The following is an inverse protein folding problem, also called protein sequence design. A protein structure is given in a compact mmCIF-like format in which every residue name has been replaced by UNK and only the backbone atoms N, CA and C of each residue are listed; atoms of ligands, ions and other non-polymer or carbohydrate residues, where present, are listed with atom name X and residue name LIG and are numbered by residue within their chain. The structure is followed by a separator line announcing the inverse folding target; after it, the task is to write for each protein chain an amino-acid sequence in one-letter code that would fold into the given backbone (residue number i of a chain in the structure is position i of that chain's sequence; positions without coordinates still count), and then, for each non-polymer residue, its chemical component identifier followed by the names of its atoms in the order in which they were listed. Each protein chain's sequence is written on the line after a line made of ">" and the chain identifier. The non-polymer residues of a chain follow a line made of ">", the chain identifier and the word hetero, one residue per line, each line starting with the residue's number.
data_IF_909235278810
#
_entry.id   IF_909235278810
#
_cell.length_a   1.000
_cell.length_b   1.000
_cell.length_c   1.000
_cell.angle_alpha   90.00
_cell.angle_beta   90.00
_cell.angle_gamma   90.00
#
_symmetry.space_group_name_H-M   'P 1'
#
loop_
_entity.id
_entity.type
_entity.pdbx_description
1 polymer ?
#
# COMPACT_ATOMS: atom_id res chain seq x y z
N UNK A 1 5.26 -19.58 23.79
CA UNK A 1 5.51 -19.35 22.45
C UNK A 1 3.70 -19.97 21.20
N UNK A 2 4.19 -20.93 21.29
CA UNK A 2 2.83 -21.97 21.00
C UNK A 2 1.03 -21.46 21.19
N UNK A 3 0.96 -21.32 22.61
CA UNK A 3 0.02 -20.71 23.31
C UNK A 3 -0.87 -19.47 22.75
N UNK A 4 0.32 -18.22 22.54
CA UNK A 4 -0.03 -17.36 21.58
C UNK A 4 -0.16 -17.31 20.41
N UNK A 5 0.69 -18.26 19.13
CA UNK A 5 0.81 -18.74 18.22
C UNK A 5 -0.81 -18.73 17.71
N UNK A 6 -1.24 -20.11 18.69
CA UNK A 6 -2.90 -20.81 18.42
C UNK A 6 -4.01 -19.73 18.35
N UNK A 7 -3.52 -18.92 19.79
CA UNK A 7 -4.31 -17.82 19.62
C UNK A 7 -4.72 -17.19 18.73
N UNK A 8 -3.42 -15.93 18.31
CA UNK A 8 -3.62 -15.39 17.01
C UNK A 8 -4.28 -16.19 15.87
N UNK A 9 -4.47 -17.69 15.66
CA UNK A 9 -4.94 -18.35 14.77
C UNK A 9 -6.40 -18.51 14.76
N UNK A 10 -6.71 -18.08 15.87
CA UNK A 10 -8.39 -18.31 16.24
C UNK A 10 -9.17 -17.13 15.35
N UNK A 11 -10.36 -17.96 14.73
CA UNK A 11 -10.61 -17.12 13.44
C UNK A 11 -11.84 -16.23 14.31
N UNK A 12 -12.15 -16.68 15.56
CA UNK A 12 -12.94 -15.58 16.17
C UNK A 12 -11.96 -14.42 15.94
N UNK A 13 -11.31 -14.15 16.87
CA UNK A 13 -10.13 -12.94 16.88
C UNK A 13 -9.92 -11.97 15.34
N UNK A 14 -9.80 -12.98 14.79
CA UNK A 14 -9.71 -12.19 12.95
C UNK A 14 -10.78 -11.55 12.89
N UNK A 15 -12.19 -12.09 12.91
CA UNK A 15 -13.06 -12.00 12.56
C UNK A 15 -13.67 -10.38 13.68
N UNK A 16 -13.07 -10.00 14.69
CA UNK A 16 -13.36 -8.97 15.56
C UNK A 16 -12.55 -8.06 15.17
N UNK A 17 -11.21 -8.24 15.00
CA UNK A 17 -10.31 -7.59 14.31
C UNK A 17 -10.88 -6.80 12.83
N UNK A 18 -11.40 -7.89 12.20
CA UNK A 18 -11.78 -7.29 10.35
C UNK A 18 -13.03 -6.60 10.92
N UNK A 19 -14.08 -6.69 12.00
CA UNK A 19 -15.04 -5.57 12.32
C UNK A 19 -14.56 -4.66 13.19
N UNK A 20 -14.17 -4.40 13.70
CA UNK A 20 -12.86 -3.22 14.24
C UNK A 20 -12.58 -2.58 12.51
N UNK A 21 -11.97 -3.19 11.83
CA UNK A 21 -11.44 -2.31 10.81
C UNK A 21 -12.57 -2.08 9.95
N UNK A 22 -13.65 -2.54 9.50
CA UNK A 22 -14.99 -2.59 8.46
C UNK A 22 -15.73 -1.37 9.14
N UNK A 23 -16.19 -1.27 10.70
CA UNK A 23 -16.73 -0.63 10.90
C UNK A 23 -16.30 0.58 11.41
N UNK A 24 -15.13 0.99 12.05
CA UNK A 24 -14.62 1.81 12.13
C UNK A 24 -14.41 2.91 10.65
N UNK A 25 -14.04 2.05 9.50
CA UNK A 25 -14.13 2.20 8.47
C UNK A 25 -14.68 3.17 7.65
N UNK A 26 -16.04 2.51 8.18
CA UNK A 26 -17.66 2.98 7.96
C UNK A 26 -17.73 4.36 8.19
N UNK A 27 -16.99 4.16 9.84
CA UNK A 27 -17.90 5.51 10.64
C UNK A 27 -16.63 6.67 9.81
N UNK A 28 -15.53 6.39 9.83
CA UNK A 28 -14.34 7.12 9.19
C UNK A 28 -14.99 7.78 7.66
N UNK A 29 -15.70 6.89 6.82
CA UNK A 29 -15.94 7.26 5.64
C UNK A 29 -17.17 8.22 5.40
N UNK A 30 -17.79 7.89 6.78
CA UNK A 30 -18.86 9.37 6.59
C UNK A 30 -18.72 10.33 7.31
N UNK A 31 -17.73 10.49 8.26
CA UNK A 31 -17.33 11.45 8.37
C UNK A 31 -16.58 12.05 7.60
N UNK A 32 -15.85 11.35 6.28
CA UNK A 32 -14.60 12.23 5.22
C UNK A 32 -16.01 12.73 4.22
N UNK A 33 -17.48 12.03 4.12
CA UNK A 33 -18.09 12.37 3.60
C UNK A 33 -18.77 13.67 4.05
N UNK A 34 -18.92 14.16 5.09
CA UNK A 34 -19.71 15.01 5.89
C UNK A 34 -18.29 16.01 5.36
N UNK A 35 -16.81 15.84 5.48
CA UNK A 35 -16.21 17.15 5.64
C UNK A 35 -15.59 17.70 3.38
N UNK A 36 -16.53 16.86 2.64
CA UNK A 36 -17.12 17.49 1.22
C UNK A 36 -17.46 19.09 1.39
N UNK A 37 -18.33 19.30 2.40
CA UNK A 37 -18.77 20.67 2.60
C UNK A 37 -17.65 21.44 2.70
N UNK A 38 -16.64 21.41 3.56
CA UNK A 38 -15.41 22.11 3.28
C UNK A 38 -14.51 21.98 2.46
N UNK A 39 -14.81 21.39 1.52
CA UNK A 39 -13.71 21.28 -0.01
C UNK A 39 -13.83 22.92 -0.53
N UNK A 40 -14.55 23.43 -0.77
CA UNK A 40 -14.99 24.52 -2.09
C UNK A 40 -14.54 25.66 -0.88
N UNK A 41 -15.16 25.98 0.58
CA UNK A 41 -14.76 26.72 1.41
C UNK A 41 -13.01 26.88 2.11
N UNK A 42 -12.67 25.92 2.09
CA UNK A 42 -11.03 25.55 2.80
C UNK A 42 -10.65 24.47 2.03
N UNK A 43 -10.17 24.21 0.87
CA UNK A 43 -9.51 23.23 0.64
C UNK A 43 -8.52 22.08 1.17
N UNK A 44 -7.60 22.99 1.88
CA UNK A 44 -6.28 23.17 2.58
C UNK A 44 -7.17 22.40 4.54
N UNK A 45 -7.84 23.36 4.93
CA UNK A 45 -8.49 22.38 6.22
C UNK A 45 -8.73 20.60 5.78
N UNK A 46 -9.79 20.78 4.67
CA UNK A 46 -10.14 19.28 3.83
C UNK A 46 -8.86 18.51 4.00
N UNK A 47 -8.21 18.59 3.42
CA UNK A 47 -7.01 17.94 2.94
C UNK A 47 -6.41 17.05 4.57
N UNK A 48 -5.93 18.03 5.01
CA UNK A 48 -5.74 18.30 6.59
C UNK A 48 -6.63 17.02 7.72
N UNK A 49 -7.55 17.26 7.76
CA UNK A 49 -8.91 16.38 8.54
C UNK A 49 -8.77 15.00 7.63
N UNK A 50 -8.79 14.69 6.44
CA UNK A 50 -8.53 14.16 5.63
C UNK A 50 -7.35 12.96 5.45
N UNK A 51 -6.13 13.36 5.94
CA UNK A 51 -5.00 12.89 6.00
C UNK A 51 -5.03 12.14 7.40
N UNK A 52 -5.69 12.92 8.78
CA UNK A 52 -6.22 12.32 10.09
C UNK A 52 -6.94 11.43 9.91
N UNK A 53 -8.16 11.33 9.54
CA UNK A 53 -9.23 10.41 9.20
C UNK A 53 -8.62 9.03 8.98
N UNK A 54 -8.07 9.15 7.71
CA UNK A 54 -7.29 8.15 6.79
C UNK A 54 -5.99 7.68 7.97
N UNK A 55 -5.03 8.57 8.62
CA UNK A 55 -4.31 7.84 9.59
C UNK A 55 -4.85 6.98 10.42
N UNK A 56 -6.16 6.98 11.25
CA UNK A 56 -6.77 6.36 11.82
C UNK A 56 -7.18 5.10 11.32
N UNK A 57 -7.68 5.05 10.22
CA UNK A 57 -7.82 3.82 9.50
C UNK A 57 -6.33 3.22 9.20
N UNK A 58 -5.63 3.74 8.52
CA UNK A 58 -4.41 2.94 7.73
C UNK A 58 -3.58 2.42 9.04
N UNK A 59 -3.72 3.08 10.15
CA UNK A 59 -2.83 3.06 11.02
C UNK A 59 -3.34 1.14 11.99
N UNK A 60 -4.57 1.13 11.63
CA UNK A 60 -4.90 -0.34 12.43
C UNK A 60 -4.27 -1.66 11.45
N UNK A 61 -4.05 -1.54 10.17
CA UNK A 61 -3.53 -2.27 9.24
C UNK A 61 -1.48 -2.22 9.39
N UNK A 62 -0.97 -1.31 9.80
CA UNK A 62 0.07 -1.14 10.33
C UNK A 62 0.40 -1.78 11.63
N UNK A 63 -0.58 -1.63 12.79
CA UNK A 63 -1.15 -2.22 13.71
C UNK A 63 -1.31 -3.84 13.93
N UNK A 64 -1.65 -4.27 12.77
CA UNK A 64 -1.74 -5.78 12.75
C UNK A 64 0.26 -5.98 11.99
N UNK A 65 0.19 -5.28 11.01
CA UNK A 65 1.78 -5.59 11.06
C UNK A 65 2.82 -5.65 11.83
N UNK A 66 2.71 -4.83 12.46
CA UNK A 66 3.84 -4.76 13.15
C UNK A 66 3.69 -5.45 14.69
N UNK A 67 2.47 -5.10 15.66
CA UNK A 67 2.14 -5.60 16.90
C UNK A 67 1.25 -6.26 16.57
N UNK A 68 0.06 -7.16 15.84
CA UNK A 68 -0.07 -8.56 15.60
C UNK A 68 0.92 -9.53 15.69
N UNK A 69 1.38 -9.37 14.39
CA UNK A 69 1.97 -10.74 13.59
C UNK A 69 3.50 -10.45 13.87
N UNK A 70 3.93 -9.66 14.33
CA UNK A 70 5.48 -9.02 15.12
C UNK A 70 6.69 -9.24 13.85
N UNK A 71 6.00 -8.52 12.52
CA UNK A 71 6.79 -8.69 11.67
C UNK A 71 8.08 -7.20 11.76
N UNK A 72 9.08 -7.64 11.25
CA UNK A 72 10.03 -6.72 11.33
C UNK A 72 10.55 -5.92 10.05
N UNK A 73 10.59 -4.70 9.77
CA UNK A 73 11.20 -4.46 8.72
C UNK A 73 12.89 -3.84 9.05
N UNK A 74 13.46 -3.80 8.52
CA UNK A 74 15.02 -3.58 8.28
C UNK A 74 15.15 -2.61 7.58
N UNK A 75 15.92 -1.60 7.35
CA UNK A 75 16.25 -0.20 6.49
C UNK A 75 17.26 -0.39 6.08
N UNK A 76 17.31 -0.85 4.58
CA UNK A 76 19.13 -0.23 4.67
C UNK A 76 19.11 1.30 3.65
N UNK A 77 19.60 2.12 4.17
CA UNK A 77 20.06 3.41 3.64
C UNK A 77 21.24 4.36 4.72
N UNK A 78 21.70 5.20 4.18
CA UNK A 78 22.49 6.25 5.17
C UNK A 78 21.77 6.98 5.56
N UNK A 79 22.42 7.30 6.44
CA UNK A 79 22.02 8.48 7.38
C UNK A 79 21.23 9.72 7.07
N UNK A 80 22.28 10.01 6.09
CA UNK A 80 21.52 11.58 5.23
C UNK A 80 20.55 11.38 4.53
N UNK A 81 19.87 10.39 4.14
CA UNK A 81 18.75 9.79 3.84
C UNK A 81 17.45 9.76 4.50
N UNK A 82 17.86 9.13 5.74
CA UNK A 82 16.66 9.26 7.05
C UNK A 82 16.69 10.61 6.83
N UNK A 83 17.51 11.22 7.56
CA UNK A 83 17.06 13.01 8.05
C UNK A 83 16.44 13.32 7.34
N UNK A 84 16.04 13.27 5.97
CA UNK A 84 15.07 13.72 4.96
C UNK A 84 13.46 13.00 5.24
N UNK A 85 13.55 11.75 5.82
CA UNK A 85 12.48 11.38 6.21
C UNK A 85 11.34 12.37 6.35
N UNK A 86 10.17 12.18 6.10
CA UNK A 86 8.78 13.52 6.73
C UNK A 86 8.69 13.94 6.67
N UNK A 87 10.25 14.95 5.37
CA UNK A 87 10.44 16.76 5.83
C UNK A 87 10.57 16.97 4.30
N UNK A 88 10.37 15.97 3.27
CA UNK A 88 10.11 16.49 1.97
C UNK A 88 8.85 15.79 1.01
N UNK A 89 8.58 16.27 0.07
CA UNK A 89 7.32 15.76 -0.31
C UNK A 89 8.20 14.79 -1.67
N UNK A 90 8.09 13.38 -1.85
CA UNK A 90 8.62 12.67 -2.61
C UNK A 90 7.91 11.41 -3.67
N UNK A 91 8.60 11.32 -4.99
CA UNK A 91 7.97 10.00 -5.75
C UNK A 91 8.87 9.10 -4.98
N UNK A 92 8.12 7.65 -4.66
CA UNK A 92 8.56 6.78 -4.72
C UNK A 92 8.63 5.60 -5.72
N UNK A 93 9.91 5.23 -5.89
CA UNK A 93 9.55 3.83 -6.90
C UNK A 93 10.25 2.64 -5.92
N UNK A 94 8.80 1.53 -6.12
CA UNK A 94 8.94 0.51 -5.13
C UNK A 94 8.88 -0.75 -6.36
N UNK A 95 9.56 -1.99 -6.04
CA UNK A 95 9.53 -2.84 -7.00
C UNK A 95 8.27 -3.78 -5.88
N UNK A 96 7.51 -4.29 -7.29
CA UNK A 96 6.03 -5.26 -6.94
C UNK A 96 6.23 -6.51 -6.77
N UNK A 97 6.86 -7.47 -5.75
CA UNK A 97 6.70 -8.80 -5.90
C UNK A 97 5.62 -9.41 -4.72
N UNK A 98 5.49 -8.73 -3.87
CA UNK A 98 4.47 -9.41 -2.83
C UNK A 98 3.21 -8.72 -2.39
N UNK A 99 2.65 -9.86 -1.86
CA UNK A 99 1.07 -8.94 -1.30
C UNK A 99 1.00 -8.10 -0.57
N UNK A 100 2.03 -8.19 0.09
CA UNK A 100 2.05 -6.90 1.61
C UNK A 100 3.13 -5.72 1.20
N UNK A 101 3.21 -5.70 0.02
CA UNK A 101 4.66 -4.62 -0.03
C UNK A 101 4.47 -3.04 0.19
N UNK A 102 2.86 -2.85 0.12
CA UNK A 102 2.14 -1.61 0.57
C UNK A 102 2.09 -1.42 2.30
N UNK A 103 1.74 -2.38 2.69
CA UNK A 103 1.88 -2.32 4.09
C UNK A 103 3.00 -2.46 4.61
N UNK A 104 4.14 -3.33 4.25
CA UNK A 104 5.63 -2.39 4.53
C UNK A 104 6.12 -1.31 4.50
N UNK A 105 5.82 -0.58 3.25
CA UNK A 105 6.12 0.81 2.74
C UNK A 105 5.15 1.74 4.55
N UNK A 106 4.05 1.58 4.65
CA UNK A 106 3.07 1.81 5.30
C UNK A 106 3.64 1.94 6.81
N UNK A 107 4.15 1.12 7.11
CA UNK A 107 5.56 1.04 8.31
C UNK A 107 6.35 1.91 8.60
N UNK A 108 7.14 2.59 7.17
CA UNK A 108 7.82 3.14 7.33
C UNK A 108 7.14 4.56 7.23
N UNK A 109 6.52 4.95 6.57
CA UNK A 109 5.19 5.92 6.51
C UNK A 109 4.89 6.30 7.98
N UNK A 110 4.55 5.59 8.32
CA UNK A 110 3.91 5.34 10.06
C UNK A 110 5.03 5.95 11.23
N UNK A 111 6.40 5.76 10.84
CA UNK A 111 7.31 5.78 11.88
C UNK A 111 7.89 7.38 11.36
N UNK A 112 7.73 7.79 10.17
CA UNK A 112 8.18 9.35 9.93
C UNK A 112 6.91 9.85 10.10
N UNK A 113 5.99 9.64 10.00
CA UNK A 113 5.02 10.92 9.92
C UNK A 113 4.03 11.16 9.11
N UNK A 114 3.94 10.09 7.82
CA UNK A 114 3.76 10.79 6.29
C UNK A 114 2.18 9.75 6.47
N UNK A 115 2.04 8.54 7.12
CA UNK A 115 1.09 7.77 6.34
C UNK A 115 -0.30 8.31 6.25
N UNK A 116 -0.81 9.31 6.88
CA UNK A 116 -2.03 9.83 6.46
C UNK A 116 -2.28 10.97 5.08
N UNK A 117 -0.33 10.84 4.71
CA UNK A 117 -0.92 12.09 3.39
C UNK A 117 0.21 11.34 2.41
N UNK A 118 0.16 9.73 2.54
CA UNK A 118 0.92 8.35 1.52
C UNK A 118 -0.47 8.53 0.15
N UNK A 119 0.53 8.60 -0.43
CA UNK A 119 -0.28 8.57 -2.02
C UNK A 119 0.27 7.44 -3.03
N UNK A 120 -0.87 6.80 -3.83
CA UNK A 120 -0.56 5.90 -5.15
C UNK A 120 -1.22 6.03 -6.17
N UNK A 121 -0.39 5.81 -7.55
CA UNK A 121 -0.79 5.78 -8.35
C UNK A 121 -1.87 4.73 -8.69
N UNK A 122 -3.06 4.73 -8.07
CA UNK A 122 -3.98 3.24 -8.22
C UNK A 122 -4.69 3.40 -9.14
N UNK A 123 -5.30 1.51 -9.27
CA UNK A 123 -5.71 0.99 -10.43
C UNK A 123 -7.42 1.47 -10.39
N UNK A 124 -8.18 2.08 -11.10
CA UNK A 124 -9.24 2.66 -11.39
C UNK A 124 -10.50 1.56 -10.40
N UNK A 125 -10.01 0.36 -10.61
CA UNK A 125 -11.41 -0.73 -9.73
C UNK A 125 -11.26 -0.69 -8.75
N UNK A 126 -9.97 -0.27 -8.01
CA UNK A 126 -9.74 -0.25 -6.44
C UNK A 126 -10.62 1.12 -6.15
N UNK A 127 -11.19 2.26 -6.41
CA UNK A 127 -12.08 2.84 -6.22
C UNK A 127 -13.43 2.34 -5.92
N UNK A 128 -13.44 1.30 -6.19
CA UNK A 128 -15.48 0.69 -6.31
C UNK A 128 -14.79 0.00 -4.99
N UNK A 129 -13.90 -0.24 -4.08
CA UNK A 129 -13.55 -1.50 -3.18
C UNK A 129 -13.80 0.03 -1.29
N UNK A 130 -14.78 -0.73 -0.75
CA UNK A 130 -15.73 -0.09 -0.01
C UNK A 130 -14.25 -0.02 1.00
N UNK A 131 -14.43 1.30 2.06
CA UNK A 131 -13.42 1.61 2.97
C UNK A 131 -12.26 2.34 2.41
N UNK A 132 -11.67 1.17 1.76
CA UNK A 132 -10.36 1.69 0.67
C UNK A 132 -9.67 2.54 -0.08
N UNK A 133 -11.25 2.51 -1.04
CA UNK A 133 -11.08 2.93 -1.94
C UNK A 133 -11.80 4.36 -2.50
N UNK A 134 -12.64 4.66 -1.41
CA UNK A 134 -13.51 5.88 -1.16
C UNK A 134 -12.32 6.59 -0.02
N UNK A 135 -11.75 6.15 0.84
CA UNK A 135 -11.01 7.03 1.66
C UNK A 135 -9.46 7.19 0.84
N UNK A 136 -9.20 6.85 -0.06
CA UNK A 136 -8.65 7.23 -1.77
C UNK A 136 -9.01 8.28 -2.11
N UNK A 137 -10.24 8.14 -2.83
CA UNK A 137 -11.18 9.12 -3.22
C UNK A 137 -11.31 10.60 -2.47
N UNK A 138 -11.28 10.56 -0.97
CA UNK A 138 -11.32 11.70 -0.13
C UNK A 138 -9.57 12.33 -0.20
N UNK A 139 -9.20 11.22 -0.30
CA UNK A 139 -7.48 11.85 -0.43
C UNK A 139 -7.09 12.50 -1.75
N UNK A 140 -7.76 12.41 -2.41
CA UNK A 140 -7.51 13.35 -3.77
C UNK A 140 -6.40 12.30 -4.37
N UNK A 141 -6.47 10.65 -4.17
CA UNK A 141 -5.77 9.84 -4.92
C UNK A 141 -5.50 9.76 -6.32
N UNK A 142 -4.68 10.09 -6.90
CA UNK A 142 -4.77 9.23 -8.49
C UNK A 142 -4.92 8.43 -8.53
N UNK A 143 -6.64 7.89 -9.76
CA UNK A 143 -7.35 6.14 -10.24
C UNK A 143 -6.36 6.54 -11.47
N UNK A 144 -6.17 5.21 -12.31
CA UNK A 144 -5.77 4.98 -13.80
C UNK A 144 -6.77 3.86 -14.29
N UNK A 145 -7.23 3.56 -15.31
CA UNK A 145 -7.61 2.53 -15.67
C UNK A 145 -6.21 1.48 -16.53
N UNK A 146 -5.38 2.17 -16.55
CA UNK A 146 -3.88 1.39 -17.03
C UNK A 146 -3.95 1.46 -18.78
N UNK A 147 -4.60 2.39 -19.56
CA UNK A 147 -4.51 3.10 -20.99
C UNK A 147 -4.77 4.37 -21.16
N UNK A 148 -3.32 4.93 -21.34
CA UNK A 148 -2.77 6.28 -21.51
C UNK A 148 -3.70 7.21 -22.75
N UNK A 149 -4.41 6.53 -23.71
CA UNK A 149 -5.49 7.38 -24.14
C UNK A 149 -6.94 7.79 -23.23
N UNK A 150 -7.14 7.13 -22.60
CA UNK A 150 -8.60 6.80 -21.22
C UNK A 150 -7.61 8.07 -20.43
N UNK A 151 -6.51 7.61 -20.03
CA UNK A 151 -5.95 8.04 -18.39
C UNK A 151 -5.47 9.44 -18.61
N UNK A 152 -5.37 10.08 -19.46
CA UNK A 152 -4.01 10.89 -20.00
C UNK A 152 -4.65 12.31 -19.04
N UNK A 153 -6.05 12.98 -19.05
CA UNK A 153 -6.61 13.84 -18.73
C UNK A 153 -6.78 13.59 -17.46
N UNK A 154 -6.90 12.94 -16.96
CA UNK A 154 -7.63 12.47 -15.29
C UNK A 154 -6.62 12.15 -14.62
N UNK A 155 -4.84 12.13 -14.94
CA UNK A 155 -3.65 11.73 -14.40
C UNK A 155 -3.29 13.04 -14.45
N UNK A 156 -3.42 13.51 -14.77
CA UNK A 156 -2.83 14.88 -15.36
C UNK A 156 -3.35 15.98 -14.34
N UNK A 157 -5.12 16.31 -14.38
CA UNK A 157 -5.67 16.71 -13.62
C UNK A 157 -5.43 16.46 -11.73
N UNK A 158 -5.45 15.09 -11.92
CA UNK A 158 -5.21 14.26 -10.67
C UNK A 158 -3.81 15.08 -9.74
N UNK A 159 -2.85 14.73 -10.74
CA UNK A 159 -1.28 15.34 -10.20
C UNK A 159 -1.11 16.76 -9.98
N UNK A 160 -1.58 17.24 -10.59
CA UNK A 160 -1.87 19.08 -10.36
C UNK A 160 -2.35 19.74 -9.56
N UNK A 161 -3.56 18.79 -8.77
CA UNK A 161 -3.99 19.24 -7.53
C UNK A 161 -3.52 18.58 -6.42
N UNK A 162 -1.80 18.02 -6.73
CA UNK A 162 -1.48 18.05 -5.46
C UNK A 162 -0.26 18.42 -4.84
N UNK A 163 -0.12 19.67 -6.32
CA UNK A 163 1.29 20.31 -6.15
C UNK A 163 0.94 21.44 -4.35
N UNK A 164 -0.05 21.37 -4.12
CA UNK A 164 -0.67 22.57 -2.82
C UNK A 164 -1.09 21.66 -2.36
N UNK A 165 -0.39 20.45 -1.95
CA UNK A 165 -1.16 19.55 -0.61
C UNK A 165 -0.38 20.38 0.65
N UNK A 166 -1.07 20.45 1.28
CA UNK A 166 -0.44 20.59 2.73
C UNK A 166 0.70 19.92 3.80
N UNK A 167 0.61 18.62 3.64
CA UNK A 167 1.28 17.78 4.14
C UNK A 167 2.29 16.74 3.57
N UNK A 168 3.49 16.50 4.10
CA UNK A 168 4.82 16.20 3.22
C UNK A 168 3.75 14.52 2.54
N UNK A 169 3.96 14.98 1.43
CA UNK A 169 3.74 13.40 0.41
C UNK A 169 4.32 12.75 0.16
N UNK A 170 4.68 11.25 0.18
CA UNK A 170 5.03 10.28 -0.72
C UNK A 170 3.90 9.69 -1.32
N UNK A 171 4.47 9.47 -2.64
CA UNK A 171 3.39 9.14 -3.92
C UNK A 171 3.74 7.88 -4.49
N UNK A 172 3.59 7.07 -4.04
CA UNK A 172 3.88 6.08 -4.67
C UNK A 172 4.03 5.32 -5.79
N UNK A 173 4.84 4.96 -6.68
CA UNK A 173 4.39 4.26 -8.35
C UNK A 173 5.12 2.88 -8.15
N UNK A 174 4.41 1.94 -8.71
CA UNK A 174 4.76 0.82 -9.10
C UNK A 174 5.30 0.93 -10.64
N UNK A 175 6.42 1.18 -10.87
CA UNK A 175 6.51 1.07 -12.55
C UNK A 175 6.09 -0.43 -13.27
N UNK A 176 6.70 -0.98 -12.43
CA UNK A 176 6.74 -2.65 -12.98
C UNK A 176 5.06 -2.81 -13.30
N UNK A 177 3.93 -2.02 -13.24
CA UNK A 177 2.66 -1.77 -13.63
C UNK A 177 1.64 -2.70 -13.11
N UNK A 178 2.24 -4.43 -12.62
CA UNK A 178 1.67 -5.47 -11.99
C UNK A 178 2.48 -6.20 -11.27
N UNK A 179 2.30 -6.75 -10.20
CA UNK A 179 3.13 -7.68 -9.48
C UNK A 179 3.45 -8.84 -10.49
N UNK A 180 4.70 -9.20 -10.28
CA UNK A 180 6.00 -10.08 -10.30
C UNK A 180 5.02 -11.28 -10.40
N UNK A 181 4.81 -12.04 -11.32
CA UNK A 181 4.57 -13.78 -11.56
C UNK A 181 5.63 -14.02 -12.72
N UNK A 182 6.42 -15.47 -12.72
CA UNK A 182 6.78 -15.93 -13.97
C UNK A 182 6.25 -15.80 -15.37
N UNK A 183 5.01 -15.85 -15.06
CA UNK A 183 4.27 -15.84 -16.54
C UNK A 183 3.83 -14.25 -17.01
N UNK A 184 4.34 -13.59 -16.31
CA UNK A 184 4.23 -11.77 -16.29
C UNK A 184 5.91 -11.23 -17.02
N UNK A 185 6.18 -12.05 -16.21
CA UNK A 185 8.22 -11.81 -16.87
C UNK A 185 8.79 -12.00 -17.84
N UNK A 186 8.40 -13.68 -18.31
CA UNK A 186 8.37 -13.86 -19.79
C UNK A 186 7.79 -13.65 -20.65
N UNK A 187 6.77 -12.77 -20.60
CA UNK A 187 5.48 -11.53 -21.33
C UNK A 187 6.61 -10.56 -21.29
N UNK A 188 7.10 -9.82 -19.97
CA UNK A 188 7.72 -8.85 -20.35
C UNK A 188 9.44 -8.79 -20.57
N UNK A 189 10.02 -10.08 -20.83
CA UNK A 189 11.18 -9.87 -21.39
C UNK A 189 11.36 -10.58 -22.92
N UNK A 190 10.42 -10.98 -23.95
CA UNK A 190 9.37 -10.72 -24.65
C UNK A 190 9.68 -9.64 -25.34
N UNK A 191 8.72 -7.98 -24.48
CA UNK A 191 8.30 -6.93 -24.99
C UNK A 191 9.47 -6.25 -24.31
N UNK A 192 11.13 -6.78 -23.33
CA UNK A 192 11.94 -5.88 -23.69
C UNK A 192 12.74 -6.50 -25.19
N UNK A 193 12.93 -7.26 -25.03
CA UNK A 193 13.69 -8.30 -26.58
C UNK A 193 13.40 -7.03 -28.23
N UNK A 194 12.02 -6.95 -27.91
CA UNK A 194 11.79 -6.58 -29.39
C UNK A 194 11.42 -5.02 -29.42
N UNK A 195 12.00 -4.28 -28.13
CA UNK A 195 11.77 -2.89 -27.74
C UNK A 195 13.79 -2.60 -27.87
N UNK A 196 14.52 -4.17 -27.92
CA UNK A 196 16.12 -3.46 -27.89
C UNK A 196 16.40 -3.20 -26.50
N UNK A 197 15.79 -3.70 -25.69
CA UNK A 197 16.21 -3.41 -23.83
C UNK A 197 16.54 -4.56 -23.14
N UNK A 198 17.26 -4.33 -22.67
CA UNK A 198 17.97 -4.80 -21.74
C UNK A 198 16.92 -6.23 -21.02
N UNK A 199 17.50 -7.46 -20.98
CA UNK A 199 16.59 -8.27 -20.02
C UNK A 199 16.94 -8.33 -19.08
N UNK A 200 15.82 -8.30 -17.82
CA UNK A 200 15.92 -8.57 -16.42
C UNK A 200 16.03 -9.70 -15.77
N UNK A 201 16.22 -9.93 -14.70
CA UNK A 201 15.74 -11.20 -14.24
C UNK A 201 15.01 -11.56 -13.23
N UNK A 202 15.03 -10.35 -12.20
CA UNK A 202 14.13 -10.18 -11.28
C UNK A 202 12.97 -9.67 -10.73
N UNK A 203 12.92 -8.46 -11.71
CA UNK A 203 11.92 -7.77 -12.03
C UNK A 203 11.05 -7.60 -13.34
N UNK A 204 10.06 -7.01 -13.44
CA UNK A 204 9.83 -6.58 -14.85
C UNK A 204 10.13 -5.61 -15.47
N UNK A 205 10.09 -5.07 -16.42
CA UNK A 205 10.46 -4.17 -17.44
C UNK A 205 9.45 -2.79 -17.21
N UNK A 206 10.38 -1.57 -16.91
CA UNK A 206 9.16 -1.22 -15.77
C UNK A 206 8.47 0.28 -17.00
N UNK A 207 7.54 0.36 -17.08
CA UNK A 207 6.61 1.45 -17.80
C UNK A 207 7.17 2.52 -17.36
N UNK A 208 7.52 3.53 -18.48
CA UNK A 208 7.96 4.52 -18.00
C UNK A 208 7.02 5.65 -18.09
N UNK A 209 5.90 5.79 -18.95
CA UNK A 209 5.32 6.95 -18.75
C UNK A 209 4.06 7.54 -17.63
N UNK A 210 3.90 6.60 -16.34
CA UNK A 210 3.75 7.11 -15.19
C UNK A 210 4.74 7.83 -14.53
N UNK A 211 5.21 7.50 -14.49
CA UNK A 211 7.16 8.52 -13.89
C UNK A 211 6.97 9.31 -14.48
N UNK A 212 7.37 9.33 -15.78
CA UNK A 212 7.65 11.00 -16.40
C UNK A 212 6.70 11.85 -16.22
N UNK A 213 5.37 11.52 -16.66
CA UNK A 213 4.35 12.22 -16.54
C UNK A 213 3.87 12.66 -14.81
N UNK A 214 4.83 11.92 -13.85
CA UNK A 214 4.44 12.38 -12.05
C UNK A 214 6.06 13.10 -12.49
N UNK A 215 6.97 13.13 -12.42
CA UNK A 215 7.82 13.69 -12.62
C UNK A 215 7.55 15.39 -13.49
N UNK A 216 7.00 15.41 -14.13
CA UNK A 216 6.55 16.34 -14.85
C UNK A 216 5.85 17.45 -14.16
N UNK A 217 4.76 16.57 -13.83
CA UNK A 217 3.44 16.91 -13.38
C UNK A 217 3.84 17.86 -11.79
N UNK A 218 4.41 16.93 -10.98
CA UNK A 218 4.92 17.61 -9.20
C UNK A 218 6.57 18.21 -9.69
N UNK A 219 6.73 18.77 -10.82
CA UNK A 219 7.81 19.50 -10.87
C UNK A 219 7.88 20.51 -10.04
N UNK A 220 8.45 21.61 -9.23
CA UNK A 220 8.77 22.18 -8.03
C UNK A 220 7.79 22.04 -6.82
N UNK A 221 7.54 20.94 -6.96
CA UNK A 221 6.37 20.32 -5.59
C UNK A 221 7.37 19.11 -4.61
N UNK A 222 7.87 18.05 -5.37
CA UNK A 222 8.53 17.06 -5.00
C UNK A 222 10.11 17.67 -5.28
N UNK A 223 10.37 16.65 -3.94
CA UNK A 223 12.10 17.48 -4.27
C UNK A 223 13.61 15.90 -3.95
N UNK A 224 12.57 14.89 -4.15
CA UNK A 224 13.60 13.97 -4.52
C UNK A 224 12.47 12.70 -5.27
N UNK A 225 13.14 12.03 -5.95
CA UNK A 225 13.07 10.04 -5.53
C UNK A 225 12.95 9.89 -4.69
N UNK A 226 12.79 8.18 -4.34
CA UNK A 226 13.00 7.47 -3.12
C UNK A 226 13.18 6.11 -4.33
N UNK A 227 14.58 5.65 -4.38
CA UNK A 227 14.24 3.90 -4.96
C UNK A 227 14.03 3.10 -4.34
N UNK A 228 13.28 2.72 -3.75
CA UNK A 228 12.98 1.45 -2.72
C UNK A 228 12.94 -0.23 -3.65
N UNK A 229 14.09 -1.00 -3.04
CA UNK A 229 13.75 -2.29 -3.13
C UNK A 229 13.61 -3.43 -1.68
N UNK A 230 12.02 -3.45 -1.96
CA UNK A 230 11.50 -4.58 -0.95
C UNK A 230 11.57 -5.89 -0.75
N UNK A 231 12.71 -6.51 -0.20
CA UNK A 231 12.58 -8.53 -0.31
C UNK A 231 12.01 -8.70 1.43
N UNK A 232 11.83 -9.96 1.13
CA UNK A 232 11.78 -11.07 2.50
C UNK A 232 13.02 -12.07 2.43
N UNK A 233 13.38 -12.28 3.91
CA UNK A 233 14.45 -13.06 4.01
C UNK A 233 14.00 -14.48 4.15
N UNK A 234 14.98 -15.47 4.10
CA UNK A 234 14.22 -17.01 3.68
C UNK A 234 13.49 -17.05 2.90
N UNK A 235 13.67 -16.47 1.64
CA UNK A 235 12.72 -16.91 0.16
C UNK A 235 11.58 -16.72 1.16
N UNK A 236 10.49 -16.23 1.88
CA UNK A 236 9.40 -16.15 2.29
C UNK A 236 8.39 -15.54 1.50
N UNK A 237 7.04 -16.30 0.99
CA UNK A 237 6.11 -14.93 0.33
C UNK A 237 5.01 -14.80 1.31
N UNK A 238 5.10 -13.51 1.87
CA UNK A 238 4.28 -12.95 2.81
C UNK A 238 2.78 -12.90 1.89
N UNK A 239 1.44 -13.16 2.75
CA UNK A 239 0.32 -12.81 2.68
C UNK A 239 -0.30 -11.89 3.33
N UNK A 240 -1.72 -11.26 3.41
CA UNK A 240 -1.91 -10.44 4.01
C UNK A 240 -2.59 -11.55 5.15
N UNK A 241 -3.37 -13.10 4.91
CA UNK A 241 -4.30 -13.66 5.61
C UNK A 241 -3.13 -14.27 6.72
N UNK A 242 -2.10 -14.69 6.39
CA UNK A 242 -0.55 -14.61 6.90
C UNK A 242 -0.75 -13.62 8.25
N UNK A 243 -0.60 -12.42 7.76
CA UNK A 243 -0.49 -11.13 8.71
C UNK A 243 -1.24 -11.49 9.41
N UNK A 244 -2.85 -11.42 9.26
CA UNK A 244 -4.13 -11.80 9.99
C UNK A 244 -3.98 -13.21 11.28
N UNK A 245 -3.13 -14.06 10.56
CA UNK A 245 -3.09 -15.51 11.42
C UNK A 245 -1.88 -15.05 12.33
N UNK A 246 -1.03 -13.85 12.75
CA UNK A 246 -0.14 -13.45 13.28
C UNK A 246 0.87 -14.38 12.76
N UNK A 247 1.48 -14.49 11.55
CA UNK A 247 2.69 -15.21 11.09
C UNK A 247 3.69 -14.19 11.25
N UNK A 248 4.76 -14.33 11.58
CA UNK A 248 5.77 -12.81 11.32
C UNK A 248 6.83 -13.17 10.41
N UNK A 249 6.49 -12.26 9.99
CA UNK A 249 7.95 -11.97 8.42
C UNK A 249 9.17 -11.03 8.66
N UNK A 250 10.15 -11.57 8.13
CA UNK A 250 10.94 -10.48 8.04
C UNK A 250 11.17 -9.22 6.96
N UNK A 251 11.05 -8.43 7.04
CA UNK A 251 11.26 -7.48 5.27
C UNK A 251 12.46 -6.59 5.47
N UNK A 252 13.16 -6.78 4.41
CA UNK A 252 14.09 -5.44 4.41
C UNK A 252 13.81 -4.56 3.12
N UNK A 253 13.78 -3.63 3.44
CA UNK A 253 14.21 -2.52 2.92
C UNK A 253 15.13 -1.53 2.41
N UNK A 254 15.73 -1.74 0.85
CA UNK A 254 16.01 -1.16 0.55
C UNK A 254 15.85 0.88 0.16
N UNK A 255 16.74 1.68 0.68
CA UNK A 255 15.97 3.08 0.34
C UNK A 255 17.25 4.01 -0.13
N UNK A 256 17.37 4.19 -1.48
CA UNK A 256 18.39 5.65 -2.44
C UNK A 256 17.83 6.28 -2.63
N UNK A 257 18.16 7.59 -2.10
CA UNK A 257 17.56 8.67 -2.61
C UNK A 257 18.13 9.51 -3.48
N UNK A 258 17.08 10.06 -4.43
CA UNK A 258 17.96 10.98 -5.93
C UNK A 258 17.56 12.34 -5.60
N UNK A 259 18.15 13.26 -5.43
CA UNK A 259 17.76 14.49 -5.82
C UNK A 259 16.78 14.35 -7.39
N UNK A 260 15.97 15.95 -7.45
CA UNK A 260 15.20 15.87 -8.71
C UNK A 260 15.84 15.95 -9.69
N UNK A 261 16.60 17.17 -9.45
CA UNK A 261 17.93 17.70 -9.38
C UNK A 261 18.50 16.70 -10.30
N UNK A 262 19.19 15.61 -10.11
CA UNK A 262 20.37 14.41 -10.73
C UNK A 262 18.84 13.72 -11.70
N UNK A 263 17.82 13.78 -11.89
CA UNK A 263 16.65 13.18 -12.60
C UNK A 263 16.47 13.77 -14.03
N UNK A 264 16.81 13.82 -15.07
CA UNK A 264 16.39 13.94 -16.41
C UNK A 264 14.94 14.86 -16.19
N UNK A 265 15.23 16.09 -17.30
CA UNK A 265 13.70 16.33 -17.43
C UNK A 265 13.09 16.10 -19.07
N UNK A 266 13.63 16.12 -19.55
CA UNK A 266 13.30 15.54 -20.77
C UNK A 266 12.52 14.07 -20.73
N UNK A 267 11.71 13.62 -21.12
CA UNK A 267 10.75 12.59 -21.23
C UNK A 267 11.55 11.79 -21.41
N UNK A 268 11.99 11.26 -22.53
CA UNK A 268 12.96 10.18 -22.51
C UNK A 268 14.26 9.95 -22.04
N UNK A 269 14.66 11.07 -21.63
CA UNK A 269 16.02 10.57 -20.73
C UNK A 269 15.31 10.37 -19.37
N UNK A 270 14.60 10.83 -18.94
CA UNK A 270 14.18 10.37 -17.96
C UNK A 270 13.53 8.96 -17.67
N UNK A 271 13.21 8.42 -19.24
CA UNK A 271 12.75 6.85 -19.10
C UNK A 271 13.83 6.18 -19.31
N UNK A 272 14.72 6.59 -19.92
CA UNK A 272 16.07 6.20 -19.68
C UNK A 272 17.06 5.87 -18.79
N UNK A 273 16.76 7.03 -17.82
CA UNK A 273 17.05 6.88 -16.26
C UNK A 273 16.84 5.71 -15.44
N UNK A 274 15.01 6.10 -15.53
CA UNK A 274 14.32 4.61 -15.38
C UNK A 274 14.56 3.16 -15.56
N UNK A 275 14.55 3.08 -16.46
CA UNK A 275 15.05 1.64 -17.36
C UNK A 275 16.78 1.42 -16.76
N UNK A 276 17.55 2.65 -16.53
CA UNK A 276 19.08 2.11 -16.16
C UNK A 276 19.06 2.03 -14.23
N UNK A 277 18.10 2.48 -13.84
CA UNK A 277 17.31 2.46 -12.01
C UNK A 277 16.96 0.41 -11.99
N UNK A 278 15.52 -0.02 -12.93
CA UNK A 278 16.01 -0.99 -13.18
C UNK A 278 16.56 -1.52 -12.96
N UNK A 279 17.47 -1.84 -13.90
CA UNK A 279 19.26 -2.56 -13.54
C UNK A 279 19.77 -2.67 -13.21
N UNK A 280 19.74 -1.42 -12.02
CA UNK A 280 20.78 -1.41 -11.13
C UNK A 280 19.77 -2.63 -9.66
N UNK A 281 18.49 -2.27 -9.86
CA UNK A 281 17.36 -2.93 -8.90
C UNK A 281 17.66 -4.65 -9.36
N UNK A 282 17.98 -4.93 -10.67
CA UNK A 282 18.05 -6.32 -10.93
C UNK A 282 19.37 -6.68 -10.30
N UNK A 283 20.30 -5.70 -10.66
CA UNK A 283 21.73 -6.24 -9.74
C UNK A 283 21.57 -6.25 -8.28
N UNK A 284 21.01 -5.60 -7.54
CA UNK A 284 20.55 -5.81 -6.17
C UNK A 284 20.04 -6.74 -5.67
N UNK A 285 18.92 -7.04 -6.68
CA UNK A 285 18.23 -8.40 -5.95
C UNK A 285 19.53 -9.84 -6.55
N UNK A 286 19.89 -9.79 -6.90
CA UNK A 286 20.66 -11.07 -7.44
C UNK A 286 22.02 -10.67 -6.35
N UNK A 287 22.25 -9.58 -6.53
CA UNK A 287 23.08 -10.03 -4.70
C UNK A 287 22.42 -10.46 -3.00
N UNK A 288 20.98 -9.44 -3.41
CA UNK A 288 20.47 -10.03 -1.80
C UNK A 288 20.08 -11.29 -2.25
N UNK A 289 20.26 -12.93 -3.29
CA UNK A 289 19.82 -13.22 -3.40
C UNK A 289 20.94 -14.28 -3.11
N UNK A 290 22.42 -13.67 -3.23
CA UNK A 290 23.50 -14.56 -2.81
C UNK A 290 23.70 -14.07 -1.37
N UNK A 291 23.11 -13.12 -0.67
CA UNK A 291 24.29 -12.83 0.21
C UNK A 291 22.93 -12.37 1.86
N UNK A 292 21.71 -12.82 1.31
CA UNK A 292 20.85 -12.81 2.52
C UNK A 292 20.53 -11.21 2.65
N UNK A 293 20.94 -10.48 2.41
CA UNK A 293 20.66 -9.13 3.09
C UNK A 293 20.95 -7.92 2.04
N UNK A 294 20.44 -6.77 1.83
CA UNK A 294 20.93 -5.33 0.88
C UNK A 294 22.54 -5.37 1.80
N UNK A 295 23.12 -4.29 0.79
CA UNK A 295 24.59 -3.71 0.86
C UNK A 295 24.11 -2.51 1.72
N UNK A 296 24.59 -1.94 2.30
CA UNK A 296 24.68 -0.91 2.90
C UNK A 296 24.62 -0.59 4.60
N UNK A 297 24.49 0.29 5.41
CA UNK A 297 24.53 0.80 6.92
C UNK A 297 22.91 0.04 6.98
N UNK A 298 22.69 -0.12 8.35
CA UNK A 298 21.14 -0.90 8.67
C UNK A 298 20.83 0.07 9.93
N UNK A 299 19.35 0.39 9.46
CA UNK A 299 18.63 1.54 10.43
C UNK A 299 17.61 0.61 10.65
N UNK A 300 16.95 0.42 11.92
CA UNK A 300 15.54 0.13 12.57
C UNK A 300 14.91 0.96 12.98
N UNK A 301 14.34 2.20 12.97
CA UNK A 301 13.49 2.87 13.00
C UNK A 301 12.61 2.33 14.14
N UNK A 302 12.15 2.83 15.39
CA UNK A 302 11.45 2.78 16.59
C UNK A 302 9.93 2.34 15.84
N UNK A 303 8.96 1.41 16.63
CA UNK A 303 7.79 1.48 16.41
C UNK A 303 7.27 2.65 17.19
N UNK A 304 6.06 3.29 16.83
CA UNK A 304 5.25 4.34 17.44
C UNK A 304 4.27 3.54 18.07
N UNK A 305 3.81 3.79 19.25
CA UNK A 305 2.45 3.40 19.77
C UNK A 305 1.36 3.92 19.50
N UNK A 306 1.43 5.31 18.59
CA UNK A 306 -0.09 5.77 18.31
C UNK A 306 -0.90 4.41 17.04
N UNK A 307 -0.67 3.61 16.82
CA UNK A 307 -0.80 2.71 15.91
C UNK A 307 -1.74 1.84 16.81
N UNK A 308 -0.84 1.24 17.80
CA UNK A 308 -1.79 -0.04 18.75
C UNK A 308 -2.61 1.24 19.39
N UNK A 309 -2.44 2.10 19.98
CA UNK A 309 -3.43 3.37 20.89
C UNK A 309 -4.54 3.46 19.88
N UNK A 310 -4.56 3.84 18.82
CA UNK A 310 -5.68 4.13 18.17
C UNK A 310 -6.89 2.85 17.27
N UNK A 311 -5.52 1.55 17.51
CA UNK A 311 -6.49 0.30 17.65
C UNK A 311 -7.49 0.13 18.84
N UNK A 312 -6.87 -0.10 19.71
CA UNK A 312 -7.23 -0.08 21.68
C UNK A 312 -8.64 0.76 21.66
N UNK A 313 -8.53 1.78 20.71
CA UNK A 313 -9.82 3.12 21.03
C UNK A 313 -10.86 2.42 20.20
N UNK A 314 -10.61 2.04 18.69
CA UNK A 314 -11.50 1.55 18.06
C UNK A 314 -12.17 0.37 18.72
N UNK A 315 -11.19 -0.68 18.77
CA UNK A 315 -11.67 -1.91 19.82
C UNK A 315 -12.54 -2.16 21.23
N UNK A 316 -12.29 -0.77 21.63
CA UNK A 316 -12.82 -0.85 22.73
C UNK A 316 -14.29 -0.33 22.46
N UNK A 317 -14.49 0.96 22.02
CA UNK A 317 -15.66 1.71 21.38
C UNK A 317 -16.49 0.74 20.59
N UNK A 318 -16.28 -0.20 19.82
CA UNK A 318 -16.93 -1.00 18.89
C UNK A 318 -17.11 -2.08 19.69
N UNK A 319 -16.14 -3.21 19.84
CA UNK A 319 -16.62 -4.09 20.63
C UNK A 319 -17.16 -4.40 21.77
N UNK A 320 -16.83 -3.17 22.70
CA UNK A 320 -18.27 -3.38 24.33
C UNK A 320 -19.56 -3.57 23.76
N UNK A 321 -19.86 -2.75 22.65
CA UNK A 321 -21.40 -2.63 22.55
C UNK A 321 -21.49 -4.37 22.22
N UNK A 322 -21.00 -4.57 21.14
CA UNK A 322 -20.98 -6.12 20.10
C UNK A 322 -20.85 -6.82 21.25
N UNK A 323 -19.99 -7.19 22.23
CA UNK A 323 -19.91 -8.25 23.23
C UNK A 323 -21.26 -8.12 23.81
N UNK A 324 -21.87 -6.73 24.93
CA UNK A 324 -23.11 -6.72 25.47
C UNK A 324 -24.25 -7.15 24.51
N UNK A 325 -24.45 -6.69 23.44
CA UNK A 325 -25.85 -7.25 22.56
C UNK A 325 -25.36 -9.06 22.03
N UNK A 326 -23.75 -9.34 21.88
CA UNK A 326 -24.12 -10.83 21.64
C UNK A 326 -24.27 -11.76 23.22
N UNK A 327 -23.88 -11.34 23.98
CA UNK A 327 -24.29 -11.79 25.77
C UNK A 327 -25.63 -11.61 26.37
N UNK A 328 -26.47 -10.86 25.41
CA UNK A 328 -28.18 -10.12 25.36
C UNK A 328 -28.80 -11.09 24.04
N UNK A 329 -27.79 -11.60 22.84
CA UNK A 329 -28.71 -12.25 22.09
C UNK A 329 -28.80 -13.99 23.09
N UNK A 330 -27.48 -14.70 23.33
CA UNK A 330 -27.31 -15.54 23.85
C UNK A 330 -28.03 -15.79 25.34
N UNK A 331 -28.30 -14.83 26.04
CA UNK A 331 -29.46 -15.10 27.38
C UNK A 331 -30.59 -14.73 26.80
N UNK A 332 -30.86 -14.33 25.87
CA UNK A 332 -32.52 -14.63 25.91
C UNK A 332 -33.06 -15.91 25.05
N UNK A 333 -32.08 -16.85 25.16
CA UNK A 333 -32.55 -18.22 24.81
C UNK A 333 -33.58 -17.91 23.21
N UNK A 334 -33.58 -16.96 22.57
CA UNK A 334 -34.62 -16.64 21.62
C UNK A 334 -33.84 -17.25 20.15
N UNK A 335 -34.23 -18.43 19.54
CA UNK A 335 -33.45 -19.39 18.25
C UNK A 335 -33.37 -18.16 17.48
N UNK A 336 -34.58 -17.52 17.28
CA UNK A 336 -34.65 -16.40 16.01
C UNK A 336 -33.92 -15.17 16.09
N UNK A 337 -33.19 -14.87 17.48
CA UNK A 337 -32.37 -13.83 17.83
C UNK A 337 -30.50 -14.74 17.23
N UNK A 338 -30.95 -15.78 17.53
CA UNK A 338 -29.27 -16.35 17.56
C UNK A 338 -29.14 -17.22 15.94
N UNK A 339 -30.13 -17.13 15.77
CA UNK A 339 -29.88 -17.65 13.89
C UNK A 339 -29.83 -16.48 13.32
N UNK A 340 -30.32 -15.48 13.51
CA UNK A 340 -29.74 -13.85 12.89
C UNK A 340 -28.39 -13.45 13.26
N UNK A 341 -28.00 -13.36 14.32
CA UNK A 341 -26.92 -13.39 14.95
C UNK A 341 -25.56 -13.76 14.06
N UNK A 342 -25.95 -15.04 14.23
CA UNK A 342 -24.89 -16.04 13.06
C UNK A 342 -25.37 -16.03 11.81
N UNK A 343 -26.44 -15.52 10.98
CA UNK A 343 -26.48 -15.18 10.04
C UNK A 343 -25.51 -14.12 9.43
N UNK A 344 -25.55 -13.12 10.54
CA UNK A 344 -24.70 -11.56 10.61
C UNK A 344 -23.11 -12.22 10.62
N UNK A 345 -22.81 -13.24 11.43
CA UNK A 345 -21.55 -13.59 11.65
C UNK A 345 -21.04 -13.97 9.85
N UNK A 346 -21.79 -14.96 9.75
CA UNK A 346 -21.47 -15.35 8.05
C UNK A 346 -21.16 -14.16 6.76
N UNK A 347 -21.72 -13.45 6.69
CA UNK A 347 -21.83 -12.15 6.21
C UNK A 347 -20.69 -10.97 6.46
N UNK A 348 -20.30 -11.44 7.26
CA UNK A 348 -19.14 -10.70 7.97
C UNK A 348 -18.13 -10.74 7.71
N UNK A 349 -17.74 -12.35 7.65
CA UNK A 349 -16.88 -13.03 7.70
C UNK A 349 -16.70 -13.45 5.84
N UNK A 350 -17.80 -13.22 4.96
CA UNK A 350 -17.41 -13.44 3.81
C UNK A 350 -16.88 -12.19 3.49
N UNK A 351 -17.46 -10.82 3.69
CA UNK A 351 -16.77 -10.02 3.74
C UNK A 351 -15.78 -9.33 3.34
N UNK A 352 -14.90 -9.91 4.45
CA UNK A 352 -14.05 -9.85 5.07
C UNK A 352 -12.87 -10.95 3.72
N UNK A 353 -13.32 -11.88 3.86
CA UNK A 353 -12.76 -12.52 3.10
C UNK A 353 -12.73 -12.12 1.58
N UNK A 354 -13.30 -11.17 1.18
CA UNK A 354 -13.34 -10.62 -0.02
C UNK A 354 -12.52 -8.91 -0.08
N UNK A 355 -12.55 -8.44 1.03
CA UNK A 355 -11.59 -7.71 1.58
C UNK A 355 -10.01 -7.90 0.82
N UNK A 356 -9.71 -9.48 1.66
CA UNK A 356 -8.69 -9.72 1.52
C UNK A 356 -7.71 -10.39 0.02
N UNK A 357 -9.35 -10.37 -0.29
CA UNK A 357 -8.99 -11.57 -1.67
C UNK A 357 -8.48 -10.19 -2.56
N UNK A 358 -8.84 -9.27 -2.50
CA UNK A 358 -8.39 -8.20 -3.44
C UNK A 358 -6.72 -7.59 -3.52
N UNK A 359 -6.05 -8.10 -2.07
CA UNK A 359 -4.78 -7.77 -2.23
C UNK A 359 -4.16 -8.90 -2.99
N UNK A 360 -4.73 -10.61 -3.08
CA UNK A 360 -3.84 -11.58 -3.79
C UNK A 360 -3.76 -11.66 -4.90
N UNK A 361 -2.37 -12.02 -5.59
CA UNK A 361 -1.33 -12.04 -6.79
C UNK A 361 -2.34 -12.46 -7.63
N UNK A 362 -3.07 -13.40 -7.40
CA UNK A 362 -3.49 -14.22 -8.88
C UNK A 362 -4.89 -13.47 -8.78
N UNK A 363 -6.02 -12.93 -8.38
CA UNK A 363 -6.25 -12.16 -8.95
C UNK A 363 -6.15 -10.61 -9.30
N UNK A 364 -5.01 -10.05 -9.22
CA UNK A 364 -5.13 -9.16 -9.47
C UNK A 364 -3.61 -8.75 -10.64
N UNK A 365 -4.09 -8.98 -11.74
CA UNK A 365 -3.20 -8.53 -13.31
C UNK A 365 -3.18 -7.31 -13.99
N UNK A 366 -2.47 -7.24 -14.96
CA UNK A 366 -2.03 -6.49 -16.12
C UNK A 366 -2.81 -7.24 -17.63
N UNK A 367 -3.27 -7.22 -18.52
CA UNK A 367 -3.14 -7.60 -19.26
C UNK A 367 -2.54 -7.25 -20.43
N UNK A 368 -1.63 -6.57 -19.91
CA UNK A 368 -0.27 -5.46 -20.80
C UNK A 368 0.49 -6.89 -21.63
N UNK A 369 0.72 -6.76 -22.71
CA UNK A 369 1.85 -7.27 -23.43
C UNK A 369 1.12 -8.73 -23.59
N UNK A 370 0.17 -9.39 -23.26
CA UNK A 370 -0.89 -10.56 -23.21
C UNK A 370 -1.76 -10.43 -24.43
N UNK A 371 -0.92 -11.59 -25.36
CA UNK A 371 -1.93 -11.87 -26.63
C UNK A 371 -2.63 -12.70 -26.51
N UNK A 372 -2.64 -13.28 -25.52
CA UNK A 372 -4.34 -14.51 -25.30
C UNK A 372 -5.78 -13.25 -24.68
N UNK A 373 -5.01 -13.07 -23.79
CA UNK A 373 -5.67 -11.71 -22.77
C UNK A 373 -6.69 -10.23 -23.86
N UNK A 374 -5.97 -10.30 -24.97
CA UNK A 374 -6.46 -9.55 -26.01
C UNK A 374 -7.60 -9.84 -26.76
N UNK A 375 -7.46 -11.11 -26.94
CA UNK A 375 -8.85 -12.10 -27.46
C UNK A 375 -10.63 -12.30 -26.87
N UNK A 376 -10.01 -11.84 -25.28
CA UNK A 376 -11.12 -11.99 -24.76
C UNK A 376 -12.04 -10.67 -24.59
N UNK A 377 -11.47 -9.54 -24.56
CA UNK A 377 -12.15 -8.39 -24.34
C UNK A 377 -12.62 -7.58 -25.65
#
# INVERSE_FOLDING_TARGET
>A
MALLAYLKSLFILQLLMGFVFVVSGLIINFIQLCTCILWPINRQLYRRINCRLSYSLWSQLVMMLEWWSGTDCTLYTDQATVDKFGKEHVIIILNHNFEIDFLCGWTICERYGVLGSSKVLAKHELLKVPLIGWTWYFLEIVFCKRRWEEDRETVFAGLDRLKDYPEYMWFLLYCEGTRFTEKKHQISMQVAESKGLPKLKYHLLPRTKGFTTTMQCLKGTVTAVYDVTLNFKDNQTPTLLGIVSGKKYKADLRVKRFPVEDIPDNEQECANWLHKLYQEKDALQEQYNKEGKFPGPTIIPPRRLWTLLNFLFWATLLLSPLIKFACGVVVSGSPLLIIGFITFLIIASVAIRRLIGVTEVKKTGSSYGNQEAKKQN
#
